data_IF_097209679275
#
_entry.id   IF_097209679275
#
_cell.length_a   1.000
_cell.length_b   1.000
_cell.length_c   1.000
_cell.angle_alpha   90.00
_cell.angle_beta   90.00
_cell.angle_gamma   90.00
#
_symmetry.space_group_name_H-M   'P 1'
#
loop_
_entity.id
_entity.type
_entity.pdbx_description
1 polymer ?
#
# COMPACT_ATOMS: atom_id res chain seq x y z
N UNK A 1 56.28 3.39 8.16
CA UNK A 1 55.10 3.50 8.70
C UNK A 1 53.51 4.23 8.12
N UNK A 2 53.62 4.56 7.00
CA UNK A 2 52.40 5.30 6.54
C UNK A 2 51.50 4.52 5.42
N UNK A 3 51.68 3.70 4.87
CA UNK A 3 51.33 2.48 4.56
C UNK A 3 50.44 1.32 4.81
N UNK A 4 49.85 1.26 6.22
CA UNK A 4 49.11 0.71 6.89
C UNK A 4 48.21 1.43 6.86
N UNK A 5 47.98 2.46 7.46
CA UNK A 5 47.17 3.52 7.36
C UNK A 5 46.17 3.55 6.05
N UNK A 6 46.67 4.11 4.59
CA UNK A 6 46.33 4.12 3.44
C UNK A 6 45.05 3.19 3.04
N UNK A 7 45.65 1.76 3.31
CA UNK A 7 44.91 0.34 3.27
C UNK A 7 44.16 0.50 3.70
N UNK A 8 43.81 1.26 5.23
CA UNK A 8 42.98 0.90 6.16
C UNK A 8 41.47 1.60 5.57
N UNK A 9 42.10 2.98 4.98
CA UNK A 9 40.61 3.98 4.44
C UNK A 9 40.45 3.63 3.41
N UNK A 10 41.42 3.13 2.62
CA UNK A 10 40.44 2.40 1.05
C UNK A 10 39.80 1.27 1.44
N UNK A 11 40.14 0.37 2.12
CA UNK A 11 39.35 -0.58 2.45
C UNK A 11 38.37 -0.36 2.88
N UNK A 12 38.35 1.01 3.42
CA UNK A 12 36.74 1.15 4.48
C UNK A 12 35.86 2.01 3.50
N UNK A 13 36.88 2.91 2.64
CA UNK A 13 35.84 3.28 1.49
C UNK A 13 35.07 1.95 0.60
N UNK A 14 35.97 1.25 0.57
CA UNK A 14 35.19 0.42 -0.47
C UNK A 14 34.17 -0.55 0.39
N UNK A 15 33.92 -0.56 1.56
CA UNK A 15 33.01 -1.40 2.41
C UNK A 15 31.57 -0.38 2.53
N UNK A 16 32.19 0.65 2.68
CA UNK A 16 30.97 2.00 2.51
C UNK A 16 30.46 1.63 1.38
N UNK A 17 31.12 2.18 0.14
CA UNK A 17 30.33 2.11 -1.12
C UNK A 17 30.12 1.06 -1.76
N UNK A 18 30.18 0.47 -0.99
CA UNK A 18 29.42 -1.66 -1.65
C UNK A 18 28.55 -1.35 -0.76
N UNK A 19 28.49 -1.13 0.54
CA UNK A 19 27.04 -1.19 1.45
C UNK A 19 26.33 -0.48 1.06
N UNK A 20 26.45 0.72 0.26
CA UNK A 20 25.87 1.93 0.00
C UNK A 20 25.23 1.00 -1.57
N UNK A 21 25.83 0.88 -1.96
CA UNK A 21 25.64 0.11 -3.52
C UNK A 21 24.61 -1.23 -3.58
N UNK A 22 24.79 -2.12 -2.09
CA UNK A 22 23.80 -2.84 -1.98
C UNK A 22 22.00 -2.31 -1.54
N UNK A 23 22.43 -1.45 -0.34
CA UNK A 23 21.80 -0.39 -0.04
C UNK A 23 20.82 -0.17 -0.85
N UNK A 24 20.98 0.52 -1.96
CA UNK A 24 20.96 1.27 -3.65
C UNK A 24 19.88 -0.07 -4.17
N UNK A 25 20.10 -1.16 -4.65
CA UNK A 25 20.04 -2.40 -4.99
C UNK A 25 18.82 -2.91 -4.24
N UNK A 26 18.94 -2.64 -2.88
CA UNK A 26 17.87 -3.22 -2.18
C UNK A 26 16.28 -2.66 -2.32
N UNK A 27 16.75 -1.07 -2.22
CA UNK A 27 15.83 -0.24 -2.59
C UNK A 27 14.58 -0.22 -3.95
N UNK A 28 15.58 -0.85 -4.85
CA UNK A 28 15.09 -0.68 -6.16
C UNK A 28 14.36 -2.28 -6.16
N UNK A 29 13.91 -2.76 -5.25
CA UNK A 29 13.29 -4.51 -5.59
C UNK A 29 12.00 -4.60 -5.80
N UNK A 30 11.35 -4.16 -7.15
CA UNK A 30 9.82 -4.79 -7.20
C UNK A 30 10.10 -6.11 -8.08
N UNK A 31 8.87 -6.52 -7.41
CA UNK A 31 8.21 -8.06 -8.00
C UNK A 31 7.74 -7.89 -9.60
N UNK A 32 8.42 -8.48 -10.23
CA UNK A 32 7.80 -8.77 -11.45
C UNK A 32 6.58 -9.65 -11.31
N UNK A 33 5.28 -8.80 -11.97
CA UNK A 33 4.15 -9.52 -12.23
C UNK A 33 3.45 -10.26 -13.38
N UNK A 34 3.85 -10.90 -14.31
CA UNK A 34 3.34 -11.55 -15.62
C UNK A 34 2.05 -11.95 -15.58
N UNK A 35 1.23 -11.16 -16.06
CA UNK A 35 -0.20 -11.97 -16.45
C UNK A 35 -0.63 -11.30 -18.17
N UNK A 36 -1.72 -12.11 -18.56
CA UNK A 36 -2.15 -12.07 -19.88
C UNK A 36 -3.38 -11.00 -20.10
N UNK A 37 -3.11 -10.10 -20.49
CA UNK A 37 -4.24 -8.81 -21.09
C UNK A 37 -5.08 -9.05 -21.87
N UNK A 38 -6.33 -9.01 -22.05
CA UNK A 38 -7.39 -8.52 -22.84
C UNK A 38 -6.41 -7.58 -23.90
N UNK A 39 -6.56 -7.21 -25.44
CA UNK A 39 -6.16 -6.31 -26.42
C UNK A 39 -6.65 -5.18 -26.39
N UNK A 40 -8.11 -5.07 -25.81
CA UNK A 40 -8.88 -3.90 -24.95
C UNK A 40 -8.02 -3.39 -24.14
N UNK A 41 -7.83 -3.75 -23.36
CA UNK A 41 -7.35 -3.30 -21.99
C UNK A 41 -5.84 -2.81 -22.24
N UNK A 42 -5.13 -3.43 -22.89
CA UNK A 42 -3.34 -2.91 -23.43
C UNK A 42 -3.45 -1.78 -24.42
N UNK A 43 -4.83 -1.62 -24.91
CA UNK A 43 -4.92 -0.22 -26.01
C UNK A 43 -4.71 1.02 -24.62
N UNK A 44 -6.00 0.52 -23.90
CA UNK A 44 -6.26 1.59 -23.14
C UNK A 44 -5.29 2.23 -22.45
N UNK A 45 -4.28 1.36 -21.54
CA UNK A 45 -2.79 1.29 -20.95
C UNK A 45 -2.37 2.37 -21.96
N UNK A 46 -2.13 2.11 -23.16
CA UNK A 46 -1.11 2.35 -24.08
C UNK A 46 -1.31 4.28 -24.62
N UNK A 47 -2.81 4.54 -24.25
CA UNK A 47 -3.31 5.53 -24.88
C UNK A 47 -2.94 6.37 -23.11
N UNK A 48 -3.25 6.03 -22.48
CA UNK A 48 -3.00 6.58 -20.77
C UNK A 48 -1.56 7.41 -20.88
N UNK A 49 -0.78 6.45 -21.18
CA UNK A 49 0.93 6.11 -20.96
C UNK A 49 1.38 7.38 -22.48
N UNK A 50 0.42 7.57 -23.45
CA UNK A 50 1.01 8.71 -24.26
C UNK A 50 0.09 10.13 -23.90
N UNK A 51 -0.73 9.90 -23.53
CA UNK A 51 -1.29 11.31 -22.67
C UNK A 51 -0.66 11.83 -21.74
N UNK A 52 -0.28 10.75 -20.81
CA UNK A 52 0.86 11.62 -19.37
C UNK A 52 2.11 11.18 -19.38
N UNK A 53 2.80 10.70 -20.74
CA UNK A 53 3.69 10.94 -21.22
C UNK A 53 4.93 10.09 -19.78
N UNK A 54 4.62 8.71 -19.88
CA UNK A 54 4.75 7.91 -18.72
C UNK A 54 5.13 6.48 -19.73
N UNK A 55 5.58 5.61 -18.96
CA UNK A 55 6.29 4.53 -19.54
C UNK A 55 4.73 3.47 -19.24
N UNK A 56 4.63 2.62 -20.07
CA UNK A 56 3.69 1.36 -19.68
C UNK A 56 3.11 1.06 -18.37
N UNK A 57 4.91 0.65 -17.27
CA UNK A 57 5.04 0.17 -16.59
C UNK A 57 4.76 0.49 -15.37
N UNK A 58 4.87 2.24 -15.19
CA UNK A 58 4.74 3.52 -14.24
C UNK A 58 2.88 3.34 -14.37
N UNK A 59 2.47 3.45 -15.57
CA UNK A 59 1.10 3.64 -15.44
C UNK A 59 0.03 2.48 -14.78
N UNK A 60 0.83 1.37 -15.27
CA UNK A 60 0.15 -0.02 -14.52
C UNK A 60 0.45 -0.23 -12.85
N UNK A 61 1.16 -0.17 -12.55
CA UNK A 61 1.73 0.06 -11.33
C UNK A 61 1.23 1.37 -10.74
N UNK A 62 0.58 2.02 -11.24
CA UNK A 62 -0.21 3.46 -10.29
C UNK A 62 -1.48 2.99 -10.35
N UNK A 63 -1.94 2.63 -11.36
CA UNK A 63 -3.04 2.04 -12.04
C UNK A 63 -3.57 1.12 -10.53
N UNK A 64 -2.78 -0.10 -10.53
CA UNK A 64 -2.88 -0.98 -9.59
C UNK A 64 -3.00 -0.21 -8.25
N UNK A 65 -2.13 0.24 -7.85
CA UNK A 65 -1.91 0.90 -6.14
C UNK A 65 -3.26 1.62 -6.07
N UNK A 66 -4.08 2.53 -7.10
CA UNK A 66 -5.35 2.99 -6.99
C UNK A 66 -6.47 1.72 -6.74
N UNK A 67 -6.33 0.81 -7.52
CA UNK A 67 -7.34 -0.42 -7.83
C UNK A 67 -7.06 -1.11 -6.21
N UNK A 68 -5.88 -1.33 -5.41
CA UNK A 68 -6.02 -2.25 -4.41
C UNK A 68 -6.49 -1.25 -3.27
N UNK A 69 -6.55 -0.15 -3.03
CA UNK A 69 -6.46 0.94 -2.03
C UNK A 69 -8.28 0.75 -2.16
N UNK A 70 -8.86 1.19 -3.16
CA UNK A 70 -10.09 1.08 -3.72
C UNK A 70 -10.85 -0.07 -3.35
N UNK A 71 -10.18 -1.10 -3.64
CA UNK A 71 -10.69 -2.75 -3.31
C UNK A 71 -10.44 -3.12 -2.10
N UNK A 72 -9.78 -2.73 -1.26
CA UNK A 72 -10.04 -2.53 0.50
C UNK A 72 -10.81 -1.91 1.00
N UNK A 73 -11.17 -0.61 0.26
CA UNK A 73 -12.21 0.14 0.95
C UNK A 73 -13.78 -0.66 0.87
N UNK A 74 -13.91 -0.63 -0.81
CA UNK A 74 -15.12 -2.14 -1.01
C UNK A 74 -15.72 -3.10 -0.12
N UNK A 75 -14.37 -3.71 -0.03
CA UNK A 75 -14.11 -5.04 0.79
C UNK A 75 -14.51 -4.54 2.55
N UNK A 76 -13.67 -3.69 3.00
CA UNK A 76 -14.42 -3.64 4.34
C UNK A 76 -15.68 -2.86 4.82
N UNK A 77 -16.40 -1.89 3.76
CA UNK A 77 -17.38 -1.42 3.56
C UNK A 77 -18.65 -2.69 3.68
N UNK A 78 -18.56 -3.75 2.87
CA UNK A 78 -18.83 -4.61 2.98
C UNK A 78 -19.03 -5.89 3.72
N UNK A 79 -17.98 -6.03 4.41
CA UNK A 79 -18.11 -6.72 6.04
C UNK A 79 -18.61 -5.93 7.08
N UNK A 80 -18.46 -4.73 7.17
CA UNK A 80 -18.44 -3.70 8.31
C UNK A 80 -20.36 -4.05 7.81
N UNK A 81 -20.87 -3.62 6.90
CA UNK A 81 -22.24 -3.95 6.55
C UNK A 81 -22.66 -5.66 6.78
N UNK A 82 -22.30 -6.35 6.90
CA UNK A 82 -23.15 -7.63 6.79
C UNK A 82 -22.61 -8.02 8.51
N UNK A 83 -21.96 -6.74 9.22
CA UNK A 83 -21.59 -7.13 10.97
C UNK A 83 -20.41 -8.20 11.18
N UNK A 84 -19.74 -8.41 9.87
CA UNK A 84 -18.64 -9.14 9.98
C UNK A 84 -17.34 -9.16 10.71
N UNK A 85 -17.32 -7.71 10.61
CA UNK A 85 -16.25 -6.96 11.45
C UNK A 85 -16.49 -5.96 12.03
N UNK A 86 -15.45 -4.91 13.06
CA UNK A 86 -16.25 -3.92 14.03
C UNK A 86 -15.53 -2.96 13.19
N UNK A 87 -15.94 -1.63 13.74
CA UNK A 87 -15.77 -0.28 12.81
C UNK A 87 -14.49 -0.10 12.78
N UNK A 88 -13.88 -0.30 14.17
CA UNK A 88 -12.34 0.17 13.85
C UNK A 88 -10.94 -1.08 12.79
N UNK A 89 -11.83 -2.31 12.89
CA UNK A 89 -11.34 -3.20 11.89
C UNK A 89 -11.28 -3.20 10.76
N UNK A 90 -12.81 -2.72 10.44
CA UNK A 90 -12.77 -2.13 8.65
C UNK A 90 -12.43 -0.65 8.65
N UNK A 91 -11.83 0.09 9.44
CA UNK A 91 -10.94 1.37 9.09
C UNK A 91 -9.49 1.09 9.01
N UNK A 92 -9.12 -0.29 9.85
CA UNK A 92 -7.83 -0.78 10.00
C UNK A 92 -7.66 -1.69 8.24
N UNK A 93 -8.54 -2.18 7.78
CA UNK A 93 -8.62 -3.03 6.35
C UNK A 93 -8.53 -1.90 5.33
N UNK A 94 -9.45 -1.04 5.55
CA UNK A 94 -9.22 -0.06 4.30
C UNK A 94 -8.37 1.29 3.95
N UNK A 95 -7.53 1.00 5.36
CA UNK A 95 -6.03 1.86 5.74
C UNK A 95 -6.84 3.36 6.06
N UNK A 96 -7.86 3.50 6.30
CA UNK A 96 -8.15 5.05 6.28
C UNK A 96 -8.33 5.30 8.01
N UNK A 97 -8.49 6.45 8.70
CA UNK A 97 -9.41 6.28 10.07
C UNK A 97 -10.64 5.77 10.20
N UNK A 98 -11.14 6.13 11.44
CA UNK A 98 -12.72 5.81 11.72
C UNK A 98 -13.08 7.18 10.94
N UNK A 99 -12.75 8.32 11.36
CA UNK A 99 -13.20 9.11 11.03
C UNK A 99 -13.64 9.26 9.34
N UNK A 100 -12.44 8.36 8.55
CA UNK A 100 -12.39 8.46 6.68
C UNK A 100 -13.17 7.45 6.85
N UNK A 101 -13.56 6.38 7.38
CA UNK A 101 -14.63 5.43 7.15
C UNK A 101 -15.78 5.35 7.58
N UNK A 102 -16.32 6.65 8.70
CA UNK A 102 -17.35 7.06 8.38
C UNK A 102 -17.92 7.55 7.97
N UNK A 103 -17.21 8.77 6.91
CA UNK A 103 -17.60 9.37 5.97
C UNK A 103 -18.01 9.04 4.61
N UNK A 104 -17.05 7.66 4.60
CA UNK A 104 -17.30 6.91 3.58
C UNK A 104 -18.61 5.82 3.99
N UNK A 105 -18.94 5.74 4.69
CA UNK A 105 -20.69 4.92 5.06
C UNK A 105 -21.53 5.89 4.90
N UNK A 106 -21.17 7.46 4.84
CA UNK A 106 -22.36 8.42 4.83
C UNK A 106 -22.40 8.85 3.17
N UNK A 107 -21.44 8.70 2.82
CA UNK A 107 -21.60 8.95 1.01
C UNK A 107 -22.28 7.79 0.35
N UNK A 108 -22.00 6.24 1.11
CA UNK A 108 -22.85 5.46 0.41
C UNK A 108 -23.88 4.46 0.63
N UNK A 109 -24.42 6.11 1.92
CA UNK A 109 -25.66 5.73 2.68
C UNK A 109 -25.99 4.62 2.83
N UNK A 110 -25.10 4.31 3.61
CA UNK A 110 -24.86 2.71 4.22
C UNK A 110 -25.59 3.12 6.23
N UNK A 111 -26.81 2.43 6.51
CA UNK A 111 -26.89 2.65 8.07
C UNK A 111 -25.45 2.09 8.79
N UNK A 112 -25.42 2.94 9.88
CA UNK A 112 -24.29 2.73 10.91
C UNK A 112 -24.86 1.57 11.73
N UNK A 113 -24.26 0.26 11.81
CA UNK A 113 -24.60 -0.76 12.06
C UNK A 113 -23.87 -1.14 13.43
N UNK A 114 -23.43 0.04 14.38
CA UNK A 114 -22.91 0.13 15.83
C UNK A 114 -23.69 -0.45 16.41
N UNK A 115 -23.50 -1.40 16.99
CA UNK A 115 -24.13 -2.11 18.21
C UNK A 115 -23.15 -2.19 19.65
N UNK A 116 -24.00 -2.44 20.25
CA UNK A 116 -23.25 -2.26 22.31
C UNK A 116 -22.28 -3.31 21.84
N UNK A 117 -22.13 -4.74 21.55
CA UNK A 117 -21.31 -5.22 21.43
C UNK A 117 -20.00 -4.94 20.41
N UNK A 118 -20.02 -4.24 19.43
CA UNK A 118 -18.93 -3.64 18.70
C UNK A 118 -17.88 -2.70 19.76
N UNK A 119 -19.16 -1.80 20.29
CA UNK A 119 -18.68 -1.03 21.18
C UNK A 119 -17.44 -1.51 22.57
N UNK A 120 -18.29 -3.14 23.09
CA UNK A 120 -17.32 -3.41 23.69
C UNK A 120 -15.82 -3.93 23.34
N UNK A 121 -15.98 -4.63 22.02
CA UNK A 121 -15.00 -5.25 21.51
C UNK A 121 -13.80 -3.97 21.15
N UNK A 122 -14.83 -2.94 20.91
CA UNK A 122 -13.42 -1.52 20.60
C UNK A 122 -12.84 -0.93 22.17
N UNK A 123 -13.31 -1.02 23.00
CA UNK A 123 -12.97 -0.78 24.69
C UNK A 123 -11.97 -1.77 24.72
N UNK A 124 -12.01 -3.23 24.48
CA UNK A 124 -11.22 -4.20 25.41
C UNK A 124 -10.03 -4.05 24.20
N UNK A 125 -10.05 -3.66 22.99
CA UNK A 125 -8.96 -2.98 22.20
C UNK A 125 -8.16 -1.96 22.37
N UNK A 126 -8.98 -1.16 23.32
CA UNK A 126 -8.37 0.64 23.78
C UNK A 126 -7.77 -0.30 25.13
N UNK A 127 -8.03 -0.56 25.70
CA UNK A 127 -7.53 -1.34 27.12
C UNK A 127 -6.21 -2.30 26.83
N UNK A 128 -5.94 -2.86 25.54
CA UNK A 128 -4.64 -3.40 25.70
C UNK A 128 -3.38 -2.84 25.17
N UNK A 129 -3.89 -1.29 24.71
CA UNK A 129 -2.46 -0.29 24.17
C UNK A 129 -2.35 0.24 25.46
#
# INVERSE_FOLDING_TARGET
MSYSLKFKYEACIYFIVFNIIFLIQELHMGKTLTTRLPDEMAEKIEEIAKIEKLDKSSIIRRLLDKGIVRWKEEFALKLYQNGEISLGKAAEISSLSIWEFLDKLAEKKIPLNYNIENLKNDLETAKKL
#
